data_IF_469958780734
#
_entry.id   IF_469958780734
#
_cell.length_a   1.000
_cell.length_b   1.000
_cell.length_c   1.000
_cell.angle_alpha   90.00
_cell.angle_beta   90.00
_cell.angle_gamma   90.00
#
_symmetry.space_group_name_H-M   'P 1'
#
loop_
_entity.id
_entity.type
_entity.pdbx_description
1 polymer ?
#
# COMPACT_ATOMS: atom_id res chain seq x y z
N UNK A 1 7.70 -12.11 -8.74
CA UNK A 1 6.73 -11.75 -8.34
C UNK A 1 6.56 -11.97 -8.06
N UNK A 2 6.65 -12.42 -7.67
CA UNK A 2 6.31 -12.23 -7.03
C UNK A 2 6.10 -12.20 -6.76
N UNK A 3 5.72 -13.01 -5.94
CA UNK A 3 4.70 -13.19 -5.86
C UNK A 3 4.49 -13.61 -5.54
N UNK A 4 5.02 -14.23 -5.82
CA UNK A 4 4.37 -14.28 -5.63
C UNK A 4 4.36 -15.35 -5.52
N UNK A 5 4.29 -15.33 -5.62
CA UNK A 5 3.74 -15.88 -5.17
C UNK A 5 3.70 -16.24 -4.96
N UNK A 6 3.74 -16.63 -5.39
CA UNK A 6 3.64 -16.92 -3.95
C UNK A 6 4.21 -16.83 -3.68
N UNK A 7 4.36 -17.16 -3.83
CA UNK A 7 4.66 -17.18 -2.83
C UNK A 7 4.84 -17.40 -2.42
N UNK A 8 5.66 -18.18 -1.45
CA UNK A 8 5.53 -18.07 -0.90
C UNK A 8 5.30 -18.60 0.03
N UNK A 9 5.20 -19.45 0.13
CA UNK A 9 5.28 -19.27 1.01
C UNK A 9 5.62 -20.09 1.63
N UNK A 10 6.10 -20.73 2.31
CA UNK A 10 6.08 -21.05 3.48
C UNK A 10 5.92 -21.05 4.05
N UNK A 11 5.89 -21.44 4.26
CA UNK A 11 5.45 -21.27 5.44
C UNK A 11 5.21 -20.84 5.39
N UNK A 12 5.12 -21.30 6.09
CA UNK A 12 4.51 -20.39 5.43
C UNK A 12 4.56 -19.24 5.89
N UNK A 13 5.05 -19.35 5.78
CA UNK A 13 5.59 -18.16 6.37
C UNK A 13 4.67 -17.05 5.98
N UNK A 14 4.28 -17.28 5.39
CA UNK A 14 2.83 -16.28 5.11
C UNK A 14 1.64 -17.03 5.42
N UNK A 15 1.00 -16.65 6.54
CA UNK A 15 -0.30 -17.28 6.93
C UNK A 15 -1.06 -16.35 6.86
N UNK A 16 -2.42 -16.86 5.86
CA UNK A 16 -3.65 -16.19 5.77
C UNK A 16 -3.96 -15.74 7.23
N UNK A 17 -4.80 -14.39 7.19
CA UNK A 17 -5.50 -14.27 8.76
C UNK A 17 -6.51 -15.64 8.66
N UNK A 18 -6.71 -16.12 10.26
CA UNK A 18 -7.65 -17.01 10.57
C UNK A 18 -9.22 -16.16 10.92
N UNK A 19 -9.84 -16.95 11.39
CA UNK A 19 -11.60 -16.53 11.63
C UNK A 19 -11.25 -15.33 12.70
N UNK A 20 -9.94 -15.40 13.48
CA UNK A 20 -10.15 -14.56 14.43
C UNK A 20 -9.39 -13.37 14.06
N UNK A 21 -8.62 -12.88 12.77
CA UNK A 21 -8.41 -11.91 12.12
C UNK A 21 -9.11 -11.37 11.36
N UNK A 22 -9.84 -10.08 11.36
CA UNK A 22 -9.84 -9.26 9.52
C UNK A 22 -8.90 -8.81 8.83
N UNK A 23 -9.09 -8.75 7.75
CA UNK A 23 -8.69 -8.49 6.98
C UNK A 23 -8.65 -6.75 6.67
N UNK A 24 -7.71 -6.31 6.85
CA UNK A 24 -7.59 -4.39 6.13
C UNK A 24 -7.11 -4.25 5.01
N UNK A 25 -7.96 -2.82 4.80
CA UNK A 25 -7.45 -3.35 2.80
C UNK A 25 -6.89 -1.60 3.24
N UNK A 26 -5.30 -1.30 2.79
CA UNK A 26 -5.23 0.48 3.01
C UNK A 26 -4.84 0.91 1.67
N UNK A 27 -5.31 2.09 0.76
CA UNK A 27 -5.35 2.49 -0.07
C UNK A 27 -4.60 3.99 -0.01
N UNK A 28 -3.59 3.73 -0.91
CA UNK A 28 -2.26 5.30 -1.19
C UNK A 28 -2.32 5.43 -2.09
N UNK A 29 -1.67 6.77 -2.94
CA UNK A 29 -0.98 7.29 -3.98
C UNK A 29 0.18 7.36 -3.66
N UNK A 30 0.77 7.47 -4.92
CA UNK A 30 2.11 7.73 -5.02
C UNK A 30 2.20 8.51 -6.42
N UNK A 31 3.20 9.39 -6.31
CA UNK A 31 3.26 10.05 -7.69
C UNK A 31 3.23 9.63 -8.94
N UNK A 32 2.88 9.52 -10.09
CA UNK A 32 3.10 9.33 -11.58
C UNK A 32 4.46 9.15 -11.85
N UNK A 33 5.13 10.21 -11.75
CA UNK A 33 6.53 10.34 -12.05
C UNK A 33 7.46 9.02 -11.52
N UNK A 34 7.32 8.77 -10.59
CA UNK A 34 8.10 7.68 -10.40
C UNK A 34 7.87 6.40 -10.94
N UNK A 35 9.09 5.94 -10.78
CA UNK A 35 9.64 4.79 -11.66
C UNK A 35 8.67 3.40 -11.09
N UNK A 36 8.97 2.18 -11.46
CA UNK A 36 8.45 1.03 -11.50
C UNK A 36 8.97 0.58 -9.89
N UNK A 37 10.70 0.58 -10.31
CA UNK A 37 11.66 0.77 -9.01
C UNK A 37 11.40 1.10 -7.88
N UNK A 38 11.15 2.33 -7.99
CA UNK A 38 11.04 3.86 -7.16
C UNK A 38 9.73 3.25 -6.44
N UNK A 39 8.55 2.93 -6.93
CA UNK A 39 7.50 2.33 -6.26
C UNK A 39 7.84 0.17 -5.52
N UNK A 40 8.68 0.11 -6.32
CA UNK A 40 9.36 -1.30 -5.64
C UNK A 40 9.91 -0.64 -4.19
N UNK A 41 11.15 0.45 -4.30
CA UNK A 41 11.68 0.56 -3.23
C UNK A 41 10.96 1.27 -1.78
N UNK A 42 9.87 1.18 -2.14
CA UNK A 42 8.66 1.78 -1.39
C UNK A 42 7.80 0.49 -0.71
N UNK A 43 7.25 0.27 -1.57
CA UNK A 43 6.61 -0.71 -1.18
C UNK A 43 7.31 -2.57 -0.31
N UNK A 44 8.25 -2.53 -1.19
CA UNK A 44 9.32 -4.04 -0.32
C UNK A 44 9.68 -4.06 0.50
N UNK A 45 9.94 -2.86 1.25
CA UNK A 45 10.55 -3.09 3.02
C UNK A 45 8.98 -3.40 3.81
N UNK A 46 7.94 -3.17 3.20
CA UNK A 46 6.70 -3.22 3.99
C UNK A 46 6.24 -4.35 4.04
N UNK A 47 6.01 -5.04 2.76
CA UNK A 47 5.95 -6.56 2.40
C UNK A 47 6.90 -7.48 3.13
N UNK A 48 8.06 -7.17 3.43
CA UNK A 48 9.41 -7.70 3.47
C UNK A 48 9.54 -7.98 5.46
N UNK A 49 8.70 -6.66 5.87
CA UNK A 49 8.44 -6.78 6.90
C UNK A 49 7.63 -7.22 7.81
N UNK A 50 6.47 -7.75 6.88
CA UNK A 50 5.49 -8.17 7.26
C UNK A 50 4.70 -7.42 7.86
N UNK A 51 4.36 -5.62 7.16
CA UNK A 51 3.35 -4.91 7.74
C UNK A 51 2.11 -5.50 6.83
N UNK A 52 2.53 -5.85 5.65
CA UNK A 52 1.30 -6.18 4.62
C UNK A 52 1.73 -7.40 3.99
N UNK A 53 0.80 -8.35 3.57
CA UNK A 53 0.35 -9.50 3.10
C UNK A 53 0.62 -9.29 1.63
N UNK A 54 0.38 -8.35 1.38
CA UNK A 54 0.80 -7.81 0.02
C UNK A 54 0.09 -6.79 -0.53
N UNK A 55 0.85 -6.40 -2.00
CA UNK A 55 0.61 -4.80 -1.95
C UNK A 55 0.00 -5.18 -3.72
N UNK A 56 -1.59 -4.61 -4.31
CA UNK A 56 -1.55 -4.41 -5.55
C UNK A 56 -0.53 -2.73 -5.77
N UNK A 57 -0.59 -2.89 -7.13
CA UNK A 57 0.23 -1.66 -7.89
C UNK A 57 -1.03 -1.17 -9.14
N UNK A 58 -1.23 -0.02 -9.25
CA UNK A 58 -1.71 0.69 -10.86
C UNK A 58 -1.95 1.59 -11.20
N UNK A 59 -1.83 2.16 -12.28
CA UNK A 59 -2.01 3.36 -12.54
C UNK A 59 -3.52 3.84 -12.64
N UNK A 60 -3.74 5.07 -12.18
CA UNK A 60 -4.68 5.84 -12.15
C UNK A 60 -5.08 7.28 -12.51
N UNK A 61 -6.10 7.81 -12.76
CA UNK A 61 -5.65 9.19 -13.04
C UNK A 61 -6.90 9.91 -12.18
N UNK A 62 -6.08 10.91 -11.14
CA UNK A 62 -6.92 11.34 -9.93
C UNK A 62 -7.24 13.15 -10.32
N UNK A 63 -8.80 13.15 -9.77
CA UNK A 63 -9.11 14.87 -10.41
C UNK A 63 -9.52 14.78 -8.72
N UNK A 64 -9.07 16.41 -8.23
CA UNK A 64 -8.92 16.85 -6.93
C UNK A 64 -8.67 18.27 -7.04
N UNK A 65 -9.74 18.81 -5.45
CA UNK A 65 -9.25 20.63 -5.78
C UNK A 65 -7.95 20.23 -4.85
N UNK A 66 -7.27 21.61 -5.44
CA UNK A 66 -6.69 22.41 -4.37
C UNK A 66 -6.31 23.32 -4.64
N UNK A 67 -6.36 24.46 -3.38
CA UNK A 67 -6.83 25.70 -2.98
C UNK A 67 -7.47 26.19 -4.21
N UNK A 68 -9.16 25.23 -4.23
CA UNK A 68 -10.09 26.04 -4.93
C UNK A 68 -9.98 25.84 -6.74
N UNK A 69 -8.48 25.37 -7.21
CA UNK A 69 -8.50 25.22 -8.19
C UNK A 69 -8.47 23.12 -8.71
N UNK A 70 -9.03 22.94 -9.75
CA UNK A 70 -9.30 21.36 -10.18
C UNK A 70 -8.00 20.85 -10.76
N UNK A 71 -7.12 20.03 -10.14
CA UNK A 71 -6.12 18.82 -10.08
C UNK A 71 -6.33 17.76 -10.79
N UNK A 72 -5.66 17.12 -11.98
CA UNK A 72 -5.88 16.16 -12.64
C UNK A 72 -4.68 15.61 -12.98
N UNK A 73 -4.40 14.65 -12.37
CA UNK A 73 -2.96 14.13 -12.47
C UNK A 73 -3.04 12.47 -12.51
N UNK A 74 -2.15 11.47 -13.01
CA UNK A 74 -1.72 10.34 -13.11
C UNK A 74 -0.83 9.88 -11.91
N UNK A 75 -1.11 9.27 -11.26
CA UNK A 75 -0.65 8.64 -9.88
C UNK A 75 -1.03 7.39 -10.08
N UNK A 76 -0.19 6.36 -9.51
CA UNK A 76 0.10 5.32 -8.82
C UNK A 76 -0.82 4.72 -7.91
N UNK A 77 -1.76 3.94 -7.85
CA UNK A 77 -2.22 3.64 -6.58
C UNK A 77 -1.81 2.53 -5.98
N UNK A 78 -1.59 2.81 -4.77
CA UNK A 78 -1.97 1.42 -3.93
C UNK A 78 -2.38 0.86 -3.18
N UNK A 79 -2.70 -0.77 -2.93
CA UNK A 79 -3.42 -1.27 -2.31
C UNK A 79 -2.56 -2.00 -1.20
N UNK A 80 -2.89 -1.93 -0.54
CA UNK A 80 -2.02 -3.35 0.54
C UNK A 80 -3.30 -4.04 1.38
N UNK A 81 -3.00 -5.25 1.84
CA UNK A 81 -3.88 -6.10 2.47
C UNK A 81 -3.15 -6.80 3.35
N UNK A 82 -3.35 -6.03 4.70
CA UNK A 82 -2.70 -6.09 5.96
C UNK A 82 -4.15 -7.23 6.91
N UNK A 83 -3.62 -8.01 8.47
CA UNK A 83 -4.21 -7.97 9.34
C UNK A 83 -4.81 -7.05 9.90
N UNK A 84 -5.69 -7.24 10.58
CA UNK A 84 -6.01 -5.99 11.29
C UNK A 84 -5.11 -5.56 12.85
N UNK A 85 -4.39 -6.53 12.94
CA UNK A 85 -3.43 -6.23 14.12
C UNK A 85 -2.12 -5.84 13.43
N UNK A 86 -1.95 -5.50 12.06
CA UNK A 86 -1.05 -4.88 11.61
C UNK A 86 -0.91 -3.45 11.25
N UNK A 87 -2.33 -3.32 10.98
CA UNK A 87 -3.42 -2.27 10.50
C UNK A 87 -2.06 -0.61 11.14
N UNK A 88 -2.25 -0.84 12.46
CA UNK A 88 -1.51 0.80 13.00
C UNK A 88 -0.78 0.39 12.40
N UNK A 89 0.71 -0.40 12.75
CA UNK A 89 2.10 -0.23 12.67
C UNK A 89 2.29 0.02 10.95
N UNK A 90 1.25 -0.50 10.15
CA UNK A 90 1.15 0.05 8.45
C UNK A 90 1.11 1.35 8.02
N UNK A 91 0.17 1.75 8.88
CA UNK A 91 -0.10 3.30 8.69
C UNK A 91 0.77 4.02 9.31
N UNK A 92 1.17 3.99 10.52
CA UNK A 92 2.46 4.47 11.00
C UNK A 92 3.71 5.08 9.70
N UNK A 93 4.07 3.64 9.06
CA UNK A 93 4.88 3.44 8.60
C UNK A 93 4.68 4.14 7.19
N UNK A 94 3.43 3.75 6.71
CA UNK A 94 3.01 5.02 5.37
C UNK A 94 3.29 6.50 5.67
N UNK A 95 2.38 6.89 6.34
CA UNK A 95 2.68 8.17 7.72
C UNK A 95 4.11 9.05 7.43
N UNK A 96 5.22 7.82 7.71
CA UNK A 96 6.39 8.27 7.75
C UNK A 96 7.25 8.72 6.54
N UNK A 97 7.18 7.49 5.43
CA UNK A 97 7.59 7.43 4.55
C UNK A 97 7.32 7.90 3.53
N UNK A 98 5.79 8.48 3.40
CA UNK A 98 5.22 8.98 1.89
C UNK A 98 6.10 10.14 1.36
N UNK A 99 6.00 10.29 0.55
CA UNK A 99 6.82 11.40 -0.46
C UNK A 99 5.89 12.87 -0.46
N UNK A 100 4.12 12.66 -0.62
CA UNK A 100 3.72 13.81 -0.31
C UNK A 100 3.91 14.19 1.04
N UNK A 101 3.57 15.29 1.68
CA UNK A 101 3.39 16.05 2.62
C UNK A 101 1.99 15.96 3.36
N UNK A 102 0.75 15.79 2.55
CA UNK A 102 -0.05 15.45 3.13
C UNK A 102 -0.68 14.24 2.43
N UNK A 103 -0.40 12.99 2.72
CA UNK A 103 -0.99 12.08 1.65
C UNK A 103 -2.56 11.44 1.71
N UNK A 104 -2.99 11.34 1.39
CA UNK A 104 -4.41 10.28 1.39
C UNK A 104 -4.39 9.06 1.50
N UNK A 105 -4.31 8.96 2.94
CA UNK A 105 -4.29 7.10 3.21
C UNK A 105 -6.04 6.84 3.93
N UNK A 106 -6.61 5.94 3.29
CA UNK A 106 -7.66 5.41 3.20
C UNK A 106 -7.69 3.64 3.61
N UNK A 107 -8.57 3.69 4.52
CA UNK A 107 -8.49 2.08 5.10
C UNK A 107 -10.03 1.66 5.22
N UNK A 108 -10.30 0.48 5.16
CA UNK A 108 -11.23 -0.34 5.55
C UNK A 108 -11.27 -1.45 6.07
N UNK A 109 -11.83 -2.46 6.85
CA UNK A 109 -12.30 -3.67 7.40
C UNK A 109 -13.22 -4.19 6.91
#
# INVERSE_FOLDING_TARGET
MLISPKPQIDAPPHTPPTMAEEVAVVTTTLPGSMSEEEVGAFVNPLVNGRLAACVHRSRTHSTYLWKGERQAEEEWKLEFKTSSSRLDELLAALSQYHPYEEPQIIHST
#
